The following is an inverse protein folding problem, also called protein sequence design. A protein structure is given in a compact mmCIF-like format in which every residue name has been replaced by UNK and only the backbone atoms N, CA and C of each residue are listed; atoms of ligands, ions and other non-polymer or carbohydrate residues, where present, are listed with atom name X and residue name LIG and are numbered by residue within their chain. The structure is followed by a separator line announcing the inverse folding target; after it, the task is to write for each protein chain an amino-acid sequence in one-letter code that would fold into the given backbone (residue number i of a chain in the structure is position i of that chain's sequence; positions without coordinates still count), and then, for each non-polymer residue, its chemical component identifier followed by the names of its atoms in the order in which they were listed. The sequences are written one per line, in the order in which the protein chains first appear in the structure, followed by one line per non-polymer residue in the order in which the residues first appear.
data_IF_280616376762
#
_entry.id   IF_280616376762
#
_cell.length_a   1.000
_cell.length_b   1.000
_cell.length_c   1.000
_cell.angle_alpha   90.00
_cell.angle_beta   90.00
_cell.angle_gamma   90.00
#
_symmetry.space_group_name_H-M   'P 1'
#
loop_
_entity.id
_entity.type
_entity.pdbx_description
1 polymer ?
#
# COMPACT_ATOMS: atom_id res chain seq x y z
N UNK A 1 -17.66 -7.02 -28.05
CA UNK A 1 -17.91 -7.16 -26.64
C UNK A 1 -16.68 -6.08 -25.89
N UNK A 2 -17.34 -4.78 -24.94
CA UNK A 2 -16.60 -4.08 -24.75
C UNK A 2 -16.18 -4.86 -23.31
N UNK A 3 -14.60 -5.12 -22.89
CA UNK A 3 -13.73 -5.21 -22.02
C UNK A 3 -13.87 -3.73 -21.23
N UNK A 4 -14.13 -3.57 -20.28
CA UNK A 4 -14.25 -2.42 -19.48
C UNK A 4 -12.66 -2.37 -19.49
N UNK A 5 -12.09 -0.79 -19.53
CA UNK A 5 -10.79 -0.10 -19.26
C UNK A 5 -10.78 0.36 -17.80
N UNK A 6 -10.58 -1.10 -17.28
CA UNK A 6 -9.85 -1.13 -15.30
C UNK A 6 -9.00 -0.23 -15.08
N UNK A 7 -9.32 0.83 -14.52
CA UNK A 7 -8.39 1.59 -14.21
C UNK A 7 -7.41 1.35 -13.48
N UNK A 8 -5.70 1.15 -13.73
CA UNK A 8 -4.91 0.47 -12.77
C UNK A 8 -3.99 1.31 -12.53
N UNK A 9 -4.01 1.47 -10.78
CA UNK A 9 -3.24 2.63 -10.54
C UNK A 9 -2.17 2.14 -10.06
N UNK A 10 -0.76 3.06 -10.33
CA UNK A 10 0.18 2.30 -9.63
C UNK A 10 0.50 2.58 -8.16
N UNK A 11 1.49 1.53 -7.48
CA UNK A 11 1.99 2.01 -6.51
C UNK A 11 2.39 3.45 -6.26
N UNK A 12 3.52 3.95 -7.10
CA UNK A 12 4.17 5.18 -7.17
C UNK A 12 2.97 6.71 -7.08
N UNK A 13 2.15 6.41 -7.39
CA UNK A 13 0.95 6.84 -7.22
C UNK A 13 0.11 7.05 -6.26
N UNK A 14 -0.09 5.70 -5.48
CA UNK A 14 -0.32 5.65 -4.33
C UNK A 14 0.40 6.47 -2.94
N UNK A 15 1.95 6.34 -3.22
CA UNK A 15 2.74 7.56 -2.39
C UNK A 15 3.06 8.37 -2.53
N UNK A 16 2.77 8.90 -3.81
CA UNK A 16 2.51 10.60 -4.49
C UNK A 16 1.54 11.12 -3.46
N UNK A 17 0.10 10.42 -3.51
CA UNK A 17 -0.84 11.09 -2.81
C UNK A 17 -0.63 10.93 -0.90
N UNK A 18 0.07 9.90 -0.97
CA UNK A 18 0.58 10.00 0.49
C UNK A 18 1.33 10.96 1.11
N UNK A 19 2.17 11.61 0.20
CA UNK A 19 2.38 12.65 0.65
C UNK A 19 2.45 14.17 0.35
N UNK A 20 1.08 14.14 -0.76
CA UNK A 20 0.52 15.15 -0.94
C UNK A 20 0.09 15.80 0.24
N UNK A 21 -0.02 17.48 0.28
CA UNK A 21 -0.39 18.33 1.24
C UNK A 21 -1.90 18.45 1.01
N UNK A 22 -2.40 17.99 2.27
CA UNK A 22 -4.21 18.46 2.62
C UNK A 22 -4.85 19.07 3.34
N UNK A 23 -5.93 19.45 3.10
CA UNK A 23 -6.14 20.47 4.43
C UNK A 23 -6.97 19.61 5.33
N UNK A 24 -6.94 19.70 6.71
CA UNK A 24 -7.73 19.45 7.56
C UNK A 24 -8.87 19.33 7.55
N UNK A 25 -10.00 18.34 7.48
CA UNK A 25 -10.97 18.09 7.44
C UNK A 25 -11.70 19.15 8.94
N UNK A 26 -13.17 19.38 8.85
CA UNK A 26 -13.68 20.08 9.68
C UNK A 26 -13.83 19.53 11.33
N UNK A 27 -13.87 18.00 10.89
CA UNK A 27 -14.05 16.80 12.43
C UNK A 27 -12.37 16.66 12.74
N UNK A 28 -11.17 17.51 11.82
CA UNK A 28 -10.00 17.32 12.35
C UNK A 28 -9.09 18.27 12.22
N UNK A 29 -8.99 19.41 13.18
CA UNK A 29 -9.02 20.82 12.64
C UNK A 29 -7.90 20.79 13.77
N UNK A 30 -6.62 21.51 13.20
CA UNK A 30 -5.56 21.37 14.40
C UNK A 30 -5.62 22.89 15.58
N UNK A 31 -5.51 22.45 16.56
CA UNK A 31 -5.29 23.44 17.86
C UNK A 31 -4.13 23.76 17.54
N UNK A 32 -4.12 25.44 17.03
CA UNK A 32 -2.89 26.26 16.87
C UNK A 32 -2.59 26.77 18.31
N UNK A 33 -1.01 26.56 18.81
CA UNK A 33 -0.99 26.75 20.42
C UNK A 33 -0.99 28.61 20.20
N UNK A 34 -0.65 29.07 19.36
CA UNK A 34 -0.74 30.34 19.41
C UNK A 34 -2.04 31.60 19.14
N UNK A 35 -2.92 30.73 18.29
CA UNK A 35 -4.29 31.20 18.40
C UNK A 35 -5.23 30.85 19.66
N UNK A 36 -4.60 29.59 20.26
CA UNK A 36 -5.22 29.55 21.48
C UNK A 36 -6.89 28.03 20.64
N UNK A 37 -6.90 28.21 19.47
CA UNK A 37 -8.14 28.07 19.23
C UNK A 37 -7.95 26.94 17.77
N UNK A 38 -9.27 26.12 17.58
CA UNK A 38 -8.80 24.96 16.41
C UNK A 38 -8.61 25.95 15.26
N UNK A 39 -7.81 25.46 13.81
CA UNK A 39 -8.04 26.15 13.01
C UNK A 39 -7.88 24.77 11.37
N UNK A 40 -8.18 25.28 10.67
CA UNK A 40 -7.92 24.46 9.25
C UNK A 40 -6.34 25.04 9.05
N UNK A 41 -5.96 23.59 9.47
CA UNK A 41 -4.66 24.24 8.82
C UNK A 41 -4.61 22.94 7.55
N UNK A 42 -3.53 23.09 6.57
CA UNK A 42 -3.41 21.88 6.16
C UNK A 42 -1.86 20.98 6.36
N UNK A 43 -2.33 19.66 6.60
CA UNK A 43 -1.24 18.82 6.92
C UNK A 43 -0.22 18.27 5.45
N UNK A 44 0.75 17.58 5.81
CA UNK A 44 1.63 17.05 4.81
C UNK A 44 2.42 16.09 5.33
N UNK A 45 2.90 15.27 5.07
CA UNK A 45 3.55 14.13 5.07
C UNK A 45 5.09 13.65 4.61
N UNK A 46 6.08 13.66 5.07
CA UNK A 46 7.23 12.95 4.14
C UNK A 46 7.57 12.10 4.60
N UNK A 47 8.80 11.31 3.93
CA UNK A 47 9.66 10.50 4.03
C UNK A 47 10.83 11.15 4.68
N UNK A 48 10.94 10.51 5.96
CA UNK A 48 11.99 11.02 6.44
C UNK A 48 13.39 9.78 6.51
N UNK A 49 12.99 8.44 6.77
CA UNK A 49 14.35 7.60 6.99
C UNK A 49 12.81 6.56 6.60
N UNK A 50 13.47 5.06 5.88
CA UNK A 50 12.90 4.13 5.64
C UNK A 50 13.68 2.88 6.20
N UNK A 51 12.68 1.77 6.81
CA UNK A 51 13.04 0.56 7.49
C UNK A 51 13.83 -0.42 6.47
N UNK A 52 14.37 -1.85 7.09
CA UNK A 52 15.21 -2.45 6.40
C UNK A 52 14.03 -3.31 5.86
N UNK A 53 12.50 -3.76 6.14
CA UNK A 53 11.32 -4.36 5.93
C UNK A 53 10.46 -3.42 5.84
N UNK A 54 10.29 -2.86 5.10
CA UNK A 54 9.05 -1.92 4.49
C UNK A 54 7.43 -2.57 4.56
N UNK A 55 6.69 -2.43 5.30
CA UNK A 55 5.23 -2.79 4.91
C UNK A 55 4.16 -1.74 4.87
N UNK A 56 3.40 -1.94 3.60
CA UNK A 56 2.54 -1.13 2.72
C UNK A 56 1.35 -1.69 2.85
N UNK A 57 0.26 -0.64 3.33
CA UNK A 57 -1.13 -1.36 3.38
C UNK A 57 -1.69 -0.51 2.23
N UNK A 58 -2.74 -0.73 1.54
CA UNK A 58 -3.31 -0.55 0.82
C UNK A 58 -4.96 -0.52 1.71
N UNK A 59 -4.69 1.18 1.79
CA UNK A 59 -5.99 1.35 2.56
C UNK A 59 -7.52 1.26 1.60
N UNK A 60 -7.66 0.14 1.11
CA UNK A 60 -9.18 -0.76 0.58
C UNK A 60 -10.20 -0.42 0.99
N UNK A 61 -10.43 -0.65 2.46
CA UNK A 61 -12.18 -0.46 3.36
C UNK A 61 -12.22 0.89 3.74
N UNK A 62 -13.55 1.18 3.37
CA UNK A 62 -13.59 2.87 3.84
C UNK A 62 -15.53 2.35 4.58
N UNK A 63 -15.35 3.53 5.62
CA UNK A 63 -17.17 3.22 6.58
C UNK A 63 -17.60 4.55 6.30
N UNK A 64 -18.49 4.70 5.99
CA UNK A 64 -19.09 5.29 6.21
C UNK A 64 -20.57 4.82 7.12
N UNK A 65 -21.16 5.80 7.96
CA UNK A 65 -22.44 5.26 8.93
C UNK A 65 -23.56 4.26 8.31
N UNK A 66 -23.71 4.45 7.24
CA UNK A 66 -24.59 2.98 6.41
C UNK A 66 -24.25 2.36 5.45
N UNK A 67 -22.72 2.59 4.79
CA UNK A 67 -21.85 1.72 3.59
C UNK A 67 -20.69 1.17 4.14
N UNK A 68 -20.51 0.06 4.36
CA UNK A 68 -19.54 -0.25 3.97
C UNK A 68 -18.71 -0.80 2.67
N UNK A 69 -17.79 -0.03 2.26
CA UNK A 69 -17.42 -0.42 1.00
C UNK A 69 -15.66 -1.19 1.25
N UNK A 70 -15.36 -1.84 0.01
CA UNK A 70 -13.93 -1.88 -0.38
C UNK A 70 -13.63 -1.49 -1.65
N UNK A 71 -12.58 -0.88 -1.62
CA UNK A 71 -12.09 -0.19 -3.33
C UNK A 71 -11.23 -1.90 -4.10
N UNK A 72 -11.93 -2.19 -4.88
CA UNK A 72 -10.95 -2.97 -6.03
C UNK A 72 -10.24 -2.80 -7.18
N UNK A 73 -9.81 -1.37 -6.63
CA UNK A 73 -9.19 -1.37 -7.75
C UNK A 73 -7.66 -1.70 -7.85
N UNK A 74 -7.29 -2.01 -9.17
CA UNK A 74 -6.24 -2.75 -9.34
C UNK A 74 -4.95 -1.60 -9.25
N UNK A 75 -4.12 -2.24 -8.09
CA UNK A 75 -2.77 -1.18 -8.25
C UNK A 75 -1.61 -2.05 -8.52
N UNK A 76 -0.93 -1.66 -9.54
CA UNK A 76 0.15 -2.29 -9.93
C UNK A 76 1.47 -1.96 -9.22
N UNK A 77 2.30 -2.46 -8.81
CA UNK A 77 3.46 -2.21 -8.12
C UNK A 77 4.42 -3.53 -8.62
N UNK A 78 5.17 -3.09 -8.26
CA UNK A 78 6.76 -3.29 -8.90
C UNK A 78 7.42 -4.44 -7.65
N UNK A 79 7.74 -6.03 -8.40
CA UNK A 79 8.46 -6.81 -7.68
C UNK A 79 9.42 -6.98 -7.16
N UNK A 80 10.63 -6.56 -8.37
CA UNK A 80 11.61 -6.65 -7.91
C UNK A 80 12.82 -5.47 -7.77
N UNK A 81 12.16 -3.93 -8.08
CA UNK A 81 12.72 -3.10 -7.89
C UNK A 81 11.62 -2.23 -7.63
N UNK A 82 11.17 -1.71 -6.05
CA UNK A 82 10.80 -0.67 -5.92
C UNK A 82 11.35 0.59 -5.39
N UNK A 83 11.66 1.37 -6.12
CA UNK A 83 13.04 2.50 -5.80
C UNK A 83 12.14 3.95 -4.87
N UNK A 84 12.47 4.23 -3.78
CA UNK A 84 11.82 4.90 -3.17
C UNK A 84 12.35 6.45 -3.05
N UNK A 85 13.90 6.37 -3.62
CA UNK A 85 14.30 7.40 -3.73
C UNK A 85 14.90 8.60 -3.84
N UNK A 86 13.70 8.81 -4.61
CA UNK A 86 13.46 10.36 -4.68
C UNK A 86 11.88 11.05 -4.17
N UNK A 87 11.36 10.26 -3.31
CA UNK A 87 10.91 10.71 -2.22
C UNK A 87 10.89 10.88 -0.55
N UNK A 88 12.35 10.33 -0.53
CA UNK A 88 13.16 10.70 0.98
C UNK A 88 13.71 11.73 0.99
N UNK A 89 13.16 12.86 2.45
CA UNK A 89 13.68 13.97 2.20
C UNK A 89 15.14 13.99 2.41
N UNK A 90 15.69 12.85 3.39
CA UNK A 90 16.89 12.85 3.84
C UNK A 90 17.75 12.48 2.84
N UNK A 91 18.80 13.12 2.15
CA UNK A 91 19.70 12.47 0.59
C UNK A 91 21.03 11.92 2.16
N UNK A 92 20.26 11.02 2.01
CA UNK A 92 22.08 10.03 2.67
C UNK A 92 22.66 9.14 1.25
N UNK A 93 23.44 8.97 0.86
CA UNK A 93 24.34 8.45 -0.66
C UNK A 93 24.79 7.07 0.04
N UNK A 94 24.71 6.73 1.25
CA UNK A 94 25.45 5.98 1.67
C UNK A 94 24.22 4.67 1.75
N UNK A 95 22.60 4.82 1.72
CA UNK A 95 21.68 4.02 2.09
C UNK A 95 20.67 3.76 0.45
N UNK A 96 20.58 2.75 0.26
CA UNK A 96 19.74 2.19 -0.58
C UNK A 96 17.91 2.66 -0.13
N UNK A 97 17.65 2.73 -1.04
CA UNK A 97 16.19 2.70 -1.11
C UNK A 97 15.36 2.07 -1.79
N UNK A 98 16.15 1.23 -2.79
CA UNK A 98 15.45 -0.01 -3.33
C UNK A 98 14.70 -1.44 -2.55
N UNK A 99 13.61 -1.91 -2.93
CA UNK A 99 13.38 -3.13 -2.25
C UNK A 99 13.18 -4.14 -3.61
N UNK A 100 12.59 -5.26 -2.82
CA UNK A 100 11.87 -6.27 -3.69
C UNK A 100 10.95 -6.87 -2.48
N UNK A 101 9.85 -7.04 -3.37
CA UNK A 101 9.00 -7.47 -2.37
C UNK A 101 8.68 -9.38 -2.44
N UNK A 102 8.69 -9.59 -0.70
CA UNK A 102 8.96 -10.94 -1.01
C UNK A 102 7.37 -11.46 -0.33
N UNK A 103 6.20 -10.58 -0.19
CA UNK A 103 4.91 -11.33 0.76
C UNK A 103 4.12 -10.18 0.14
N UNK A 104 2.76 -10.94 -0.01
CA UNK A 104 1.65 -10.05 -0.26
C UNK A 104 0.44 -10.84 0.87
N UNK A 105 -0.03 -10.17 1.58
CA UNK A 105 -1.84 -10.57 2.18
C UNK A 105 -2.79 -10.41 1.05
N UNK A 106 -3.29 -10.62 0.66
CA UNK A 106 -4.33 -11.10 0.12
C UNK A 106 -5.87 -11.17 0.66
N UNK A 107 -6.67 -10.11 0.36
CA UNK A 107 -8.05 -10.53 0.81
C UNK A 107 -9.61 -10.22 -0.36
N UNK A 108 -10.31 -11.19 -0.23
CA UNK A 108 -11.47 -11.34 -1.05
C UNK A 108 -12.60 -11.29 -0.61
N UNK A 109 -13.86 -11.11 -1.21
CA UNK A 109 -14.63 -10.55 -0.40
C UNK A 109 -15.03 -9.12 0.44
N UNK A 110 -15.88 -9.19 1.31
CA UNK A 110 -15.84 -7.73 1.60
C UNK A 110 -15.86 -7.29 3.34
N UNK A 111 -16.41 -6.45 3.99
CA UNK A 111 -15.84 -6.32 5.24
C UNK A 111 -17.39 -6.99 6.16
N UNK A 112 -18.40 -7.56 5.23
CA UNK A 112 -19.30 -8.14 5.59
C UNK A 112 -18.71 -9.49 6.25
N UNK A 113 -17.81 -10.44 5.37
CA UNK A 113 -17.12 -11.32 5.17
C UNK A 113 -16.19 -11.52 4.00
N UNK A 114 -15.48 -12.12 4.51
CA UNK A 114 -13.86 -12.45 3.16
C UNK A 114 -12.91 -13.19 3.76
N UNK A 115 -11.90 -13.61 3.54
CA UNK A 115 -11.00 -14.47 3.14
C UNK A 115 -9.83 -13.73 2.88
N UNK A 116 -8.59 -14.48 3.58
CA UNK A 116 -7.64 -14.03 3.42
C UNK A 116 -6.44 -14.91 3.31
N UNK A 117 -5.67 -14.58 2.20
CA UNK A 117 -4.75 -15.58 1.68
C UNK A 117 -3.22 -14.48 1.66
N UNK A 118 -1.73 -15.58 1.27
CA UNK A 118 -0.95 -14.94 0.86
C UNK A 118 0.18 -15.76 0.05
N UNK A 119 0.69 -14.33 -0.93
CA UNK A 119 1.90 -14.97 -1.47
C UNK A 119 3.02 -14.62 -0.73
N UNK A 120 3.84 -15.64 -0.82
CA UNK A 120 5.38 -15.76 -0.06
C UNK A 120 6.45 -16.36 -1.39
N UNK A 121 7.64 -15.16 -1.26
CA UNK A 121 8.56 -15.98 -2.27
C UNK A 121 9.63 -17.20 -0.92
N UNK A 122 9.55 -18.41 -1.21
CA UNK A 122 10.27 -19.17 -0.43
C UNK A 122 11.75 -18.84 -0.87
N UNK A 123 12.87 -19.47 0.03
CA UNK A 123 14.61 -19.42 0.08
C UNK A 123 15.02 -19.72 -1.17
N UNK A 124 14.35 -20.58 -1.90
CA UNK A 124 14.63 -21.01 -3.38
C UNK A 124 14.31 -20.59 -4.06
N UNK A 125 13.91 -19.05 -4.24
CA UNK A 125 13.24 -17.97 -5.02
C UNK A 125 11.86 -17.89 -5.89
N UNK A 126 11.13 -19.28 -5.87
CA UNK A 126 9.86 -19.94 -5.74
C UNK A 126 8.89 -18.70 -4.94
N UNK A 127 7.40 -18.38 -6.10
CA UNK A 127 6.36 -18.01 -5.26
C UNK A 127 5.36 -18.96 -4.67
N UNK A 128 4.84 -19.21 -3.83
CA UNK A 128 3.75 -19.81 -3.15
C UNK A 128 3.20 -18.96 -2.72
N UNK A 129 1.53 -19.91 -2.89
CA UNK A 129 0.37 -19.26 -2.40
C UNK A 129 -0.11 -20.13 -1.18
N UNK A 130 -0.39 -19.29 -0.43
CA UNK A 130 -0.42 -20.14 1.20
C UNK A 130 -2.27 -19.68 1.55
N UNK A 131 -3.13 -20.58 0.83
CA UNK A 131 -4.21 -20.76 1.30
C UNK A 131 -5.10 -21.65 2.41
N UNK A 132 -5.05 -20.78 3.73
CA UNK A 132 -5.17 -21.75 4.80
C UNK A 132 -4.02 -23.01 4.99
N UNK A 133 -4.63 -24.18 4.88
CA UNK A 133 -3.77 -25.19 5.09
C UNK A 133 -3.47 -26.16 3.63
N UNK A 134 -3.28 -25.24 2.46
CA UNK A 134 -2.86 -25.62 1.26
C UNK A 134 -1.84 -24.43 0.59
N UNK A 135 -1.03 -24.99 -0.12
CA UNK A 135 -0.14 -24.75 -0.41
C UNK A 135 -0.06 -24.67 -1.96
N UNK A 136 0.11 -23.67 -3.14
CA UNK A 136 0.35 -24.05 -4.11
C UNK A 136 1.73 -23.14 -5.02
N UNK A 137 2.52 -23.76 -5.97
CA UNK A 137 3.16 -22.98 -6.67
C UNK A 137 2.98 -21.83 -7.31
N UNK A 138 2.85 -20.68 -7.41
CA UNK A 138 2.53 -20.05 -8.34
C UNK A 138 3.71 -18.64 -9.03
N UNK A 139 4.04 -18.21 -10.06
CA UNK A 139 4.32 -17.45 -11.29
C UNK A 139 4.07 -16.19 -10.85
N UNK A 140 5.36 -14.78 -11.01
CA UNK A 140 5.48 -13.78 -10.75
C UNK A 140 4.24 -13.06 -10.84
N UNK A 141 3.71 -13.54 -12.35
CA UNK A 141 2.57 -12.61 -13.07
C UNK A 141 1.20 -12.92 -12.03
N UNK A 142 1.23 -14.38 -11.38
CA UNK A 142 -0.26 -14.78 -10.57
C UNK A 142 -0.30 -13.68 -9.30
N UNK A 143 0.91 -12.89 -8.78
CA UNK A 143 1.13 -12.08 -7.44
C UNK A 143 0.10 -11.19 -7.68
N UNK A 144 -0.18 -10.15 -8.86
CA UNK A 144 -0.23 -9.11 -9.31
C UNK A 144 -1.89 -8.99 -9.48
N UNK A 145 -2.57 -8.72 -8.21
CA UNK A 145 -3.98 -8.74 -8.72
C UNK A 145 -4.80 -7.79 -7.42
N UNK A 146 -6.12 -7.33 -7.83
CA UNK A 146 -7.08 -6.53 -6.75
C UNK A 146 -7.36 -7.23 -5.63
N UNK A 147 -6.78 -8.22 -5.28
CA UNK A 147 -6.90 -8.99 -3.48
C UNK A 147 -5.65 -8.30 -3.17
N UNK A 148 -4.55 -8.12 -3.64
CA UNK A 148 -3.43 -7.42 -2.71
C UNK A 148 -3.41 -6.39 -1.69
N UNK A 149 -3.97 -6.54 -0.48
CA UNK A 149 -3.99 -5.81 0.96
C UNK A 149 -2.74 -5.05 1.41
N UNK A 150 -1.97 -5.87 1.73
CA UNK A 150 -0.93 -5.81 2.54
C UNK A 150 0.36 -6.03 1.65
N UNK A 151 1.61 -5.01 1.55
CA UNK A 151 2.74 -5.30 0.35
C UNK A 151 3.71 -5.60 1.69
N UNK A 152 4.83 -6.47 1.30
CA UNK A 152 5.68 -6.58 2.54
C UNK A 152 7.22 -6.63 1.27
N UNK A 153 8.12 -5.68 1.51
CA UNK A 153 9.07 -5.50 0.66
C UNK A 153 10.33 -5.60 1.35
N UNK A 154 11.44 -6.16 1.30
CA UNK A 154 12.44 -5.80 2.14
C UNK A 154 13.66 -5.13 0.81
N UNK A 155 14.42 -4.06 1.77
CA UNK A 155 15.66 -3.49 1.25
C UNK A 155 16.95 -4.58 0.38
N UNK A 156 17.38 -4.05 -0.64
CA UNK A 156 18.19 -4.32 -1.23
C UNK A 156 19.89 -4.22 -0.96
#
# INVERSE_FOLDING_TARGET
MSKWTQDSISLYKCVETFLKEEPLGPDDMWYCPNCKEHRQASKKLDLWRLPEILVIHLKRFSYTRFLKNKLETFVDFPIDDFDLSNYVIQKNNSVCHRYKLYAVSNHYGGMGGGHYTAFAKHRLKQWYEFDDSHVFPVTEEQIKTQAAYVLFYKRI
#
